data_IF_297988209111
#
_entry.id   IF_297988209111
#
_cell.length_a   1.000
_cell.length_b   1.000
_cell.length_c   1.000
_cell.angle_alpha   90.00
_cell.angle_beta   90.00
_cell.angle_gamma   90.00
#
_symmetry.space_group_name_H-M   'P 1'
#
loop_
_entity.id
_entity.type
_entity.pdbx_description
1 polymer ?
#
# COMPACT_ATOMS: atom_id res chain seq x y z
N UNK A 1 17.84 13.78 -6.82
CA UNK A 1 16.41 13.02 -7.56
C UNK A 1 16.71 11.49 -6.97
N UNK A 2 17.12 10.90 -5.75
CA UNK A 2 16.78 9.73 -5.09
C UNK A 2 16.00 8.79 -4.18
N UNK A 3 14.49 9.07 -4.35
CA UNK A 3 13.64 8.51 -3.65
C UNK A 3 12.71 7.69 -4.88
N UNK A 4 13.35 6.68 -5.76
CA UNK A 4 12.43 6.10 -6.38
C UNK A 4 12.17 4.68 -5.69
N UNK A 5 11.63 3.76 -6.29
CA UNK A 5 11.92 2.41 -5.67
C UNK A 5 13.12 1.68 -5.69
N UNK A 6 13.53 0.95 -4.52
CA UNK A 6 14.44 -0.15 -4.59
C UNK A 6 14.44 -1.30 -5.15
N UNK A 7 16.13 -1.52 -5.47
CA UNK A 7 15.74 -2.74 -6.22
C UNK A 7 15.65 -3.87 -5.23
N UNK A 8 15.18 -5.39 -5.23
CA UNK A 8 14.02 -6.53 -4.84
C UNK A 8 15.64 -7.38 -4.08
N UNK A 9 16.75 -6.86 -4.56
CA UNK A 9 18.05 -7.83 -3.97
C UNK A 9 18.48 -6.75 -2.95
N UNK A 10 18.26 -5.06 -3.08
CA UNK A 10 18.80 -4.42 -2.07
C UNK A 10 18.71 -4.18 -0.46
N UNK A 11 19.66 -3.74 0.50
CA UNK A 11 19.18 -3.37 1.54
C UNK A 11 18.59 -2.34 2.37
N UNK A 12 17.82 -1.76 0.90
CA UNK A 12 17.24 -0.45 0.75
C UNK A 12 17.92 0.68 1.08
N UNK A 13 16.95 1.60 1.37
CA UNK A 13 17.70 3.55 1.71
C UNK A 13 17.26 3.85 2.96
N UNK A 14 17.61 4.42 3.86
CA UNK A 14 16.71 4.92 4.97
C UNK A 14 16.03 6.06 4.96
N UNK A 15 14.98 6.27 4.67
CA UNK A 15 14.07 6.98 4.92
C UNK A 15 13.12 8.11 5.86
N UNK A 16 13.59 8.72 6.65
CA UNK A 16 12.81 9.78 7.57
C UNK A 16 11.33 10.26 6.77
N UNK A 17 10.62 9.56 7.62
CA UNK A 17 8.92 9.94 6.96
C UNK A 17 8.47 11.51 8.64
N UNK A 18 7.94 12.19 8.13
CA UNK A 18 7.26 12.88 8.80
C UNK A 18 6.09 13.47 9.22
N UNK A 19 4.60 13.23 9.60
CA UNK A 19 3.60 13.74 9.01
C UNK A 19 2.72 14.03 10.61
N UNK A 20 2.05 15.53 10.85
CA UNK A 20 1.11 15.80 11.55
C UNK A 20 -0.14 15.45 11.43
N UNK A 21 -1.37 15.89 12.22
CA UNK A 21 -2.54 15.88 12.70
C UNK A 21 -2.85 16.45 13.80
N UNK A 22 -4.48 17.25 13.48
CA UNK A 22 -5.02 17.96 14.21
C UNK A 22 -6.39 17.56 14.72
N UNK A 23 -6.90 17.33 15.81
CA UNK A 23 -7.90 17.19 16.39
C UNK A 23 -8.56 18.73 17.02
N UNK A 24 -9.50 18.88 16.14
CA UNK A 24 -10.59 19.90 16.69
C UNK A 24 -12.03 19.45 17.20
N UNK A 25 -12.51 19.35 18.34
CA UNK A 25 -13.31 19.26 18.50
C UNK A 25 -14.84 19.98 18.29
N UNK A 26 -15.50 19.96 17.74
CA UNK A 26 -17.23 20.85 17.45
C UNK A 26 -18.05 20.10 18.44
N UNK A 27 -18.60 19.32 18.94
CA UNK A 27 -18.94 18.69 20.36
C UNK A 27 -18.85 17.50 20.81
N UNK A 28 -19.20 17.29 22.10
CA UNK A 28 -18.33 16.12 22.90
C UNK A 28 -18.93 14.85 22.28
N UNK A 29 -17.81 14.27 22.17
CA UNK A 29 -17.43 12.93 21.85
C UNK A 29 -17.06 12.16 23.02
N UNK A 30 -17.73 11.98 24.12
CA UNK A 30 -17.06 10.87 24.83
C UNK A 30 -15.08 10.91 25.20
N UNK A 31 -14.64 12.13 24.93
CA UNK A 31 -13.28 11.89 25.12
C UNK A 31 -12.13 12.13 23.94
N UNK A 32 -13.24 11.74 22.91
CA UNK A 32 -12.55 10.82 21.70
C UNK A 32 -11.24 11.66 21.39
N UNK A 33 -11.27 13.51 21.32
CA UNK A 33 -10.22 14.01 21.14
C UNK A 33 -8.91 13.74 22.31
N UNK A 34 -8.84 13.09 23.38
CA UNK A 34 -7.83 12.59 24.49
C UNK A 34 -7.38 11.59 24.07
N UNK A 35 -8.25 10.57 23.06
CA UNK A 35 -8.12 9.36 22.46
C UNK A 35 -7.18 9.62 21.35
N UNK A 36 -7.30 10.28 20.96
CA UNK A 36 -6.40 10.62 19.29
C UNK A 36 -5.02 11.29 19.93
N UNK A 37 -5.24 12.34 20.23
CA UNK A 37 -3.94 13.80 20.36
C UNK A 37 -3.40 13.76 21.56
N UNK A 38 -3.92 12.74 22.50
CA UNK A 38 -3.12 12.91 23.76
C UNK A 38 -2.60 11.72 24.07
N UNK A 39 -1.71 11.51 24.84
CA UNK A 39 -0.88 10.09 24.85
C UNK A 39 -1.63 9.11 25.80
N UNK A 40 -1.66 8.05 25.61
CA UNK A 40 -2.63 6.82 26.42
C UNK A 40 -2.04 6.94 27.70
N UNK A 41 -0.64 6.88 28.03
CA UNK A 41 0.16 6.77 29.76
C UNK A 41 0.38 7.85 30.07
N UNK A 42 -0.64 9.11 29.67
CA UNK A 42 -0.53 9.96 31.05
C UNK A 42 -1.58 9.67 31.94
N UNK A 43 -0.65 8.87 33.61
CA UNK A 43 -1.88 8.89 34.21
C UNK A 43 -2.63 10.06 34.40
N UNK A 44 -4.13 9.72 34.68
CA UNK A 44 -5.73 10.38 34.94
C UNK A 44 -4.71 11.34 36.25
N UNK A 45 -5.03 12.66 35.60
CA UNK A 45 -4.25 13.93 35.96
C UNK A 45 -4.65 15.17 35.52
N UNK A 46 -5.77 16.11 35.84
CA UNK A 46 -6.35 17.22 35.53
C UNK A 46 -4.80 17.89 34.85
N UNK A 47 -5.05 18.20 34.03
CA UNK A 47 -4.43 19.52 33.42
C UNK A 47 -2.94 20.04 33.09
N UNK A 48 -2.22 19.49 32.18
CA UNK A 48 -1.11 20.55 31.18
C UNK A 48 -1.38 20.63 30.25
N UNK A 49 -1.10 21.90 29.54
CA UNK A 49 -0.77 22.43 29.07
C UNK A 49 1.00 22.10 28.18
N UNK A 50 1.07 20.88 28.15
CA UNK A 50 2.52 20.63 28.17
C UNK A 50 2.34 19.32 27.09
N UNK A 51 3.66 19.10 26.29
CA UNK A 51 4.60 18.38 24.90
C UNK A 51 4.51 16.94 26.20
N UNK A 52 3.89 16.16 25.11
CA UNK A 52 4.16 14.91 25.87
C UNK A 52 4.68 14.06 24.20
N UNK A 53 5.50 12.78 24.72
CA UNK A 53 5.87 12.15 23.77
C UNK A 53 5.38 10.59 23.78
N UNK A 54 4.78 9.78 22.86
CA UNK A 54 4.72 8.22 22.68
C UNK A 54 5.91 7.83 21.76
N UNK A 55 6.08 6.66 22.40
CA UNK A 55 6.77 5.77 20.86
C UNK A 55 6.25 4.56 21.20
N UNK A 56 5.95 3.96 19.84
CA UNK A 56 5.15 2.64 19.25
C UNK A 56 6.25 1.95 18.38
N UNK A 57 5.99 0.57 17.99
CA UNK A 57 6.58 -0.19 17.53
C UNK A 57 5.28 -1.07 16.60
N UNK A 58 5.74 -0.62 15.30
CA UNK A 58 4.81 -1.01 14.05
C UNK A 58 5.69 -1.89 13.41
N UNK A 59 5.49 -3.19 12.71
CA UNK A 59 6.61 -4.02 12.19
C UNK A 59 7.70 -3.81 11.91
N UNK A 60 8.76 -3.81 13.09
CA UNK A 60 9.80 -3.60 13.15
C UNK A 60 10.11 -2.18 13.13
N UNK A 61 9.49 -0.91 12.76
CA UNK A 61 9.54 0.32 12.69
C UNK A 61 9.27 0.88 14.07
N UNK A 62 10.39 2.01 14.70
CA UNK A 62 9.93 2.37 15.65
C UNK A 62 9.50 3.64 15.67
N UNK A 63 8.22 4.18 16.09
CA UNK A 63 7.29 5.21 15.39
C UNK A 63 7.46 6.26 16.99
N UNK A 64 7.73 7.73 16.84
CA UNK A 64 7.82 8.37 17.65
C UNK A 64 6.45 9.47 17.73
N UNK A 65 5.71 9.92 18.55
CA UNK A 65 4.66 11.04 18.51
C UNK A 65 5.08 11.29 19.52
N UNK A 66 4.52 13.26 18.98
CA UNK A 66 4.93 13.86 19.93
C UNK A 66 3.24 14.51 20.14
N UNK A 67 2.98 15.21 21.44
CA UNK A 67 1.51 15.64 21.07
C UNK A 67 1.85 16.56 21.97
N UNK A 68 1.27 17.72 21.14
CA UNK A 68 0.90 19.40 21.77
C UNK A 68 -0.30 20.13 21.47
N UNK A 69 -0.87 20.29 22.97
CA UNK A 69 -2.27 20.32 22.46
C UNK A 69 -3.06 19.74 22.32
N UNK A 70 -3.73 20.04 20.52
CA UNK A 70 -4.47 19.29 20.05
C UNK A 70 -3.93 19.03 19.04
N UNK A 71 -2.52 18.94 18.68
CA UNK A 71 -2.17 18.44 17.69
C UNK A 71 -0.54 17.27 18.25
N UNK A 72 -0.72 16.78 17.07
CA UNK A 72 0.33 15.27 16.83
C UNK A 72 0.90 15.37 15.41
N UNK A 73 2.66 15.53 16.02
CA UNK A 73 3.59 15.62 15.22
C UNK A 73 4.11 14.45 15.59
N UNK A 74 3.57 12.95 14.31
CA UNK A 74 4.72 11.33 14.00
C UNK A 74 5.66 11.77 13.39
N UNK A 75 7.11 10.83 13.66
CA UNK A 75 7.78 11.09 13.30
C UNK A 75 8.75 9.69 12.93
N UNK A 76 9.18 8.86 12.23
CA UNK A 76 9.59 7.56 11.92
C UNK A 76 10.87 7.50 10.64
N UNK A 77 11.73 6.61 10.98
CA UNK A 77 12.46 6.25 10.06
C UNK A 77 12.43 4.84 9.78
N UNK A 78 11.77 4.39 8.28
CA UNK A 78 11.70 3.50 7.49
C UNK A 78 12.77 2.70 6.76
N UNK A 79 12.93 1.76 6.54
CA UNK A 79 14.34 1.11 5.36
C UNK A 79 13.23 1.23 4.35
N UNK A 80 13.31 1.62 3.44
CA UNK A 80 13.29 1.90 1.84
C UNK A 80 13.70 1.02 0.97
N UNK A 81 13.00 -0.42 0.89
CA UNK A 81 13.31 -2.10 0.53
C UNK A 81 11.80 -2.42 0.27
N UNK A 82 11.66 -3.46 -1.07
CA UNK A 82 10.60 -3.69 -1.58
C UNK A 82 9.88 -4.70 -0.38
N UNK A 83 10.58 -5.30 0.90
CA UNK A 83 9.75 -6.24 2.01
C UNK A 83 8.88 -5.04 2.30
N UNK A 84 9.40 -4.27 2.84
CA UNK A 84 8.69 -3.33 4.08
C UNK A 84 7.96 -2.35 3.39
N UNK A 85 7.93 -1.75 2.40
CA UNK A 85 7.16 -1.11 1.56
C UNK A 85 5.72 -2.41 1.27
N UNK A 86 5.85 -3.21 0.91
CA UNK A 86 4.80 -4.44 0.32
C UNK A 86 4.40 -4.53 1.83
N UNK A 87 5.16 -5.12 3.08
CA UNK A 87 4.22 -4.72 4.32
C UNK A 87 3.36 -3.58 4.27
N UNK A 88 3.90 -2.39 4.23
CA UNK A 88 3.14 -1.42 4.36
C UNK A 88 1.78 -1.49 3.65
N UNK A 89 2.04 -1.67 2.12
CA UNK A 89 0.54 -1.61 1.61
C UNK A 89 -0.15 -2.96 2.04
N UNK A 90 0.52 -3.75 2.55
CA UNK A 90 -0.38 -5.11 3.48
C UNK A 90 -1.21 -4.24 3.99
N UNK A 91 -0.23 -3.60 5.26
CA UNK A 91 -1.09 -2.98 6.39
C UNK A 91 -2.33 -2.44 5.85
N UNK A 92 -2.25 -1.41 5.20
CA UNK A 92 -2.97 -0.05 4.50
C UNK A 92 -4.70 -1.06 4.07
N UNK A 93 -4.01 -2.27 3.42
CA UNK A 93 -5.14 -3.08 2.64
C UNK A 93 -5.86 -4.18 4.20
N UNK A 94 -5.32 -4.26 5.30
CA UNK A 94 -5.64 -5.12 6.18
C UNK A 94 -6.72 -4.36 7.23
N UNK A 95 -5.99 -2.48 7.69
CA UNK A 95 -6.95 -1.84 8.03
C UNK A 95 -8.10 -1.77 7.25
N UNK A 96 -8.31 -1.67 5.88
CA UNK A 96 -9.65 -1.34 5.02
C UNK A 96 -10.18 -2.73 4.93
N UNK A 97 -9.62 -3.80 5.01
CA UNK A 97 -10.74 -5.15 5.19
C UNK A 97 -11.42 -4.91 6.38
N UNK A 98 -10.52 -4.99 7.24
CA UNK A 98 -11.11 -5.16 8.81
C UNK A 98 -11.96 -4.11 8.87
N UNK A 99 -12.12 -2.67 9.30
CA UNK A 99 -12.90 -1.67 9.41
C UNK A 99 -13.63 -1.40 8.47
N UNK A 100 -13.64 -1.75 7.22
CA UNK A 100 -15.31 -1.07 6.50
C UNK A 100 -15.78 -0.12 6.75
N UNK A 101 -15.09 0.79 6.32
CA UNK A 101 -15.69 2.03 6.82
C UNK A 101 -17.23 2.75 5.79
N UNK A 102 -17.97 2.93 6.80
CA UNK A 102 -18.88 3.61 5.60
C UNK A 102 -18.65 4.93 5.10
N UNK A 103 -19.21 4.40 3.86
CA UNK A 103 -19.19 5.78 2.73
C UNK A 103 -20.22 6.34 2.76
N UNK A 104 -20.12 7.81 2.61
CA UNK A 104 -21.15 8.72 2.96
C UNK A 104 -21.11 9.13 1.61
N UNK A 105 -22.58 9.62 1.64
CA UNK A 105 -23.05 10.75 0.34
C UNK A 105 -22.37 12.07 0.02
N UNK A 106 -21.80 12.34 -1.26
CA UNK A 106 -21.58 14.08 -1.30
C UNK A 106 -22.37 14.96 -1.39
N UNK A 107 -23.59 14.41 -1.39
CA UNK A 107 -24.70 15.68 -0.78
C UNK A 107 -25.36 16.03 0.51
N UNK A 108 -24.61 14.86 1.26
CA UNK A 108 -24.92 14.38 2.67
C UNK A 108 -24.06 14.00 3.58
N UNK A 109 -23.57 14.88 3.99
CA UNK A 109 -22.44 14.21 5.21
C UNK A 109 -23.15 12.79 6.49
N UNK A 110 -24.61 13.14 6.45
CA UNK A 110 -25.02 11.92 7.39
C UNK A 110 -25.67 11.29 6.81
N UNK A 111 -26.01 11.18 5.32
CA UNK A 111 -26.52 9.90 4.89
C UNK A 111 -25.40 8.70 4.42
N UNK A 112 -25.63 7.86 4.21
CA UNK A 112 -24.97 6.69 3.31
C UNK A 112 -24.95 7.05 1.72
N UNK A 113 -23.60 7.53 1.25
CA UNK A 113 -23.63 7.44 0.03
C UNK A 113 -23.26 5.80 -0.74
N UNK A 114 -23.17 4.59 -0.35
CA UNK A 114 -22.96 3.35 -0.90
C UNK A 114 -22.18 3.40 -1.96
N UNK A 115 -22.15 2.83 -3.24
CA UNK A 115 -21.45 2.90 -4.35
C UNK A 115 -21.34 3.89 -5.23
N UNK A 116 -22.41 5.11 -4.97
CA UNK A 116 -23.12 5.85 -5.57
C UNK A 116 -22.12 7.08 -6.13
N UNK A 117 -21.46 7.64 -4.84
CA UNK A 117 -20.01 8.42 -4.90
C UNK A 117 -19.53 8.28 -6.53
N UNK A 118 -19.00 6.58 -6.81
CA UNK A 118 -18.14 6.27 -7.64
C UNK A 118 -19.21 5.84 -8.92
N UNK A 119 -19.77 6.20 -8.94
CA UNK A 119 -20.92 5.57 -10.30
C UNK A 119 -21.32 3.72 -10.06
N UNK A 120 -21.65 3.35 -8.82
CA UNK A 120 -21.82 1.95 -8.64
C UNK A 120 -22.89 1.88 -7.92
N UNK A 121 -23.98 0.91 -8.38
CA UNK A 121 -25.42 0.97 -8.09
C UNK A 121 -25.25 -0.08 -6.54
N UNK A 122 -24.10 -0.85 -6.34
CA UNK A 122 -23.44 -1.49 -5.01
C UNK A 122 -23.88 -0.74 -3.57
N UNK A 123 -24.95 -1.65 -2.86
CA UNK A 123 -25.09 -0.95 -1.70
C UNK A 123 -24.01 -1.26 -0.39
N UNK A 124 -23.57 -0.42 0.78
CA UNK A 124 -23.13 -1.11 1.76
C UNK A 124 -21.45 -0.18 2.40
N UNK A 125 -21.03 -0.76 3.20
CA UNK A 125 -19.37 -0.24 3.38
C UNK A 125 -19.00 -0.30 2.13
N UNK A 126 -17.44 0.39 2.25
CA UNK A 126 -16.63 -0.10 1.52
C UNK A 126 -15.72 -1.12 1.25
N UNK A 127 -16.03 -2.56 1.86
CA UNK A 127 -15.99 -3.75 2.00
C UNK A 127 -16.84 -4.32 1.01
N UNK A 128 -17.98 -4.35 1.05
CA UNK A 128 -18.95 -4.48 -0.08
C UNK A 128 -19.43 -4.07 -1.06
N UNK A 129 -18.47 -2.10 -1.36
CA UNK A 129 -18.94 -1.81 -2.59
C UNK A 129 -16.93 -1.94 -3.55
N UNK A 130 -16.20 -2.33 -2.84
CA UNK A 130 -14.81 -2.21 -3.40
C UNK A 130 -14.52 -4.20 -2.97
N UNK A 131 -15.56 -5.14 -2.74
CA UNK A 131 -15.11 -6.47 -2.44
C UNK A 131 -14.15 -6.94 -3.76
N UNK A 132 -14.48 -6.65 -4.61
CA UNK A 132 -13.70 -7.36 -6.03
C UNK A 132 -11.97 -6.28 -5.71
N UNK A 133 -11.82 -4.62 -6.25
CA UNK A 133 -11.00 -4.21 -5.75
C UNK A 133 -10.11 -4.46 -4.72
N UNK A 134 -10.47 -4.26 -3.24
CA UNK A 134 -9.69 -5.09 -1.94
C UNK A 134 -8.85 -6.36 -2.35
N UNK A 135 -10.03 -7.43 -2.86
CA UNK A 135 -9.39 -8.55 -2.84
C UNK A 135 -8.33 -8.93 -3.89
N UNK A 136 -8.70 -8.10 -5.59
CA UNK A 136 -7.13 -8.01 -6.31
C UNK A 136 -5.80 -7.28 -6.18
N UNK A 137 -6.10 -6.18 -5.07
CA UNK A 137 -5.32 -5.26 -4.85
C UNK A 137 -4.34 -6.22 -3.21
N UNK A 138 -4.89 -7.12 -2.71
CA UNK A 138 -4.53 -8.11 -1.47
C UNK A 138 -3.78 -9.06 -2.60
N UNK A 139 -4.35 -9.46 -3.29
CA UNK A 139 -3.60 -10.68 -4.19
C UNK A 139 -2.19 -10.23 -4.70
N UNK A 140 -2.64 -8.84 -5.40
CA UNK A 140 -1.32 -7.94 -5.65
C UNK A 140 -0.12 -8.36 -4.67
N UNK A 141 -0.48 -7.69 -3.72
CA UNK A 141 0.49 -7.09 -2.48
C UNK A 141 1.22 -9.00 -1.98
N UNK A 142 0.32 -9.76 -2.31
CA UNK A 142 0.90 -11.20 -1.24
C UNK A 142 1.61 -12.03 -2.56
N UNK A 143 1.23 -11.78 -3.92
CA UNK A 143 2.28 -11.94 -5.38
C UNK A 143 3.67 -11.33 -5.10
N UNK A 144 3.29 -9.88 -4.66
CA UNK A 144 4.57 -9.53 -4.53
C UNK A 144 5.48 -9.39 -3.67
N UNK A 145 4.63 -10.32 -2.50
CA UNK A 145 6.14 -10.69 -1.35
C UNK A 145 5.79 -11.75 -1.82
N UNK A 146 5.77 -12.66 -2.21
CA UNK A 146 5.99 -14.24 -2.74
C UNK A 146 7.01 -13.93 -3.79
N UNK A 147 7.52 -12.66 -4.79
CA UNK A 147 8.38 -12.74 -5.76
C UNK A 147 9.77 -11.87 -4.65
N UNK A 148 9.43 -11.50 -3.52
CA UNK A 148 10.40 -11.07 -2.74
C UNK A 148 11.26 -12.35 -2.14
N UNK A 149 10.25 -12.90 -1.73
CA UNK A 149 10.92 -14.37 -1.13
C UNK A 149 11.44 -14.89 -2.18
N UNK A 150 11.40 -15.42 -3.51
CA UNK A 150 12.24 -16.45 -4.79
C UNK A 150 13.22 -15.41 -5.11
N UNK A 151 13.53 -13.91 -5.04
CA UNK A 151 14.27 -13.31 -5.58
C UNK A 151 15.54 -13.46 -4.35
N UNK A 152 15.47 -13.53 -3.09
CA UNK A 152 16.38 -14.09 -1.79
C UNK A 152 16.60 -15.65 -2.41
N UNK A 153 15.75 -16.41 -2.77
CA UNK A 153 16.44 -17.58 -3.40
C UNK A 153 17.01 -17.60 -3.91
N UNK A 154 17.01 -16.88 -5.34
CA UNK A 154 17.49 -16.93 -6.85
C UNK A 154 18.99 -16.60 -6.28
N UNK A 155 18.91 -15.07 -5.37
CA UNK A 155 20.06 -14.57 -5.37
C UNK A 155 21.13 -15.34 -4.27
N UNK A 156 20.75 -16.08 -3.65
CA UNK A 156 21.37 -17.21 -2.50
C UNK A 156 22.23 -18.25 -3.30
N UNK A 157 21.37 -18.66 -4.46
CA UNK A 157 22.09 -19.78 -5.42
C UNK A 157 22.55 -19.39 -6.94
N UNK A 158 22.89 -17.99 -6.77
CA UNK A 158 23.11 -17.69 -8.28
C UNK A 158 24.77 -17.82 -8.60
N UNK A 159 25.68 -18.70 -8.17
CA UNK A 159 26.44 -18.99 -7.95
C UNK A 159 26.11 -20.82 -8.87
N UNK A 160 26.87 -21.06 -10.17
CA UNK A 160 26.96 -22.07 -10.50
C UNK A 160 28.19 -22.25 -11.49
N UNK A 161 28.83 -22.88 -11.04
CA UNK A 161 30.26 -22.72 -11.86
C UNK A 161 31.05 -24.48 -11.89
N UNK A 162 30.99 -24.48 -13.30
CA UNK A 162 31.35 -26.04 -13.50
C UNK A 162 33.05 -26.07 -13.28
N UNK A 163 33.64 -26.90 -11.95
CA UNK A 163 34.94 -26.72 -11.50
C UNK A 163 35.69 -27.45 -12.15
N UNK A 164 35.68 -28.30 -13.57
CA UNK A 164 36.14 -29.02 -14.46
C UNK A 164 35.58 -29.33 -15.84
N UNK A 165 35.89 -27.65 -16.37
CA UNK A 165 34.91 -27.66 -17.35
C UNK A 165 35.95 -28.45 -18.97
N UNK A 166 36.80 -28.77 -19.10
CA UNK A 166 38.19 -29.42 -19.98
C UNK A 166 37.59 -31.08 -19.88
N UNK A 167 37.17 -31.74 -19.13
CA UNK A 167 36.97 -33.20 -18.72
C UNK A 167 35.61 -33.23 -17.83
N UNK A 168 34.76 -32.37 -18.11
CA UNK A 168 33.07 -32.91 -17.06
C UNK A 168 33.13 -34.21 -17.12
N UNK A 169 32.70 -34.69 -15.67
CA UNK A 169 31.65 -36.05 -15.66
C UNK A 169 30.68 -35.50 -15.05
N UNK A 170 29.23 -35.54 -15.93
CA UNK A 170 28.45 -35.39 -14.99
C UNK A 170 27.83 -36.22 -14.06
N UNK A 171 28.21 -37.04 -13.92
CA UNK A 171 28.17 -38.10 -12.75
C UNK A 171 28.67 -37.70 -11.03
N UNK A 172 29.78 -36.97 -11.55
CA UNK A 172 30.54 -36.40 -10.13
C UNK A 172 30.74 -34.94 -10.39
N UNK A 173 30.87 -34.49 -11.06
CA UNK A 173 30.83 -32.95 -11.12
C UNK A 173 30.06 -32.10 -11.66
N UNK A 174 28.36 -32.84 -11.37
CA UNK A 174 27.23 -31.91 -11.25
C UNK A 174 26.96 -31.57 -10.07
N UNK A 175 27.52 -31.12 -8.93
CA UNK A 175 27.13 -30.88 -7.66
C UNK A 175 26.39 -29.31 -7.71
N UNK A 176 27.20 -28.43 -8.31
CA UNK A 176 26.07 -27.12 -8.95
C UNK A 176 24.79 -27.34 -9.41
N UNK A 177 24.94 -28.15 -9.83
CA UNK A 177 23.27 -28.63 -10.74
C UNK A 177 22.27 -28.26 -9.39
N UNK A 178 22.45 -29.00 -8.27
CA UNK A 178 21.10 -28.18 -7.65
C UNK A 178 20.93 -27.00 -7.21
N UNK A 179 21.73 -26.46 -7.00
CA UNK A 179 21.88 -24.87 -7.12
C UNK A 179 21.59 -23.82 -7.97
N UNK A 180 22.04 -24.72 -9.25
CA UNK A 180 21.05 -24.01 -10.70
C UNK A 180 19.71 -24.41 -10.79
N UNK A 181 19.55 -25.54 -10.37
CA UNK A 181 17.98 -25.54 -10.29
C UNK A 181 17.04 -24.62 -9.68
N UNK A 182 17.66 -24.73 -8.11
CA UNK A 182 17.26 -24.05 -7.25
C UNK A 182 16.84 -22.51 -7.79
N UNK A 183 17.90 -21.96 -8.29
CA UNK A 183 18.19 -20.23 -9.12
C UNK A 183 17.13 -19.95 -10.19
N UNK A 184 17.05 -21.63 -11.17
CA UNK A 184 16.35 -21.03 -11.95
C UNK A 184 14.25 -21.48 -11.99
N UNK A 185 14.13 -22.29 -10.99
CA UNK A 185 13.04 -22.62 -10.72
C UNK A 185 12.52 -20.85 -10.10
N UNK A 186 13.49 -20.51 -9.06
CA UNK A 186 13.11 -19.26 -8.61
C UNK A 186 12.71 -18.06 -9.65
N UNK A 187 13.61 -17.69 -10.35
CA UNK A 187 13.53 -16.76 -11.28
C UNK A 187 11.86 -17.13 -12.43
N UNK A 188 12.20 -18.48 -12.74
CA UNK A 188 11.04 -18.86 -13.26
C UNK A 188 9.36 -18.24 -12.19
N UNK A 189 9.93 -18.29 -11.40
CA UNK A 189 7.97 -18.33 -9.82
C UNK A 189 7.84 -17.30 -9.90
N UNK A 190 9.47 -16.18 -10.10
CA UNK A 190 9.41 -14.55 -9.94
C UNK A 190 8.32 -14.41 -11.21
N UNK A 191 8.79 -15.14 -12.58
CA UNK A 191 8.09 -14.33 -13.61
C UNK A 191 6.75 -14.83 -13.74
N UNK A 192 6.15 -15.89 -13.08
CA UNK A 192 5.18 -16.17 -13.10
C UNK A 192 4.29 -15.68 -12.10
N UNK A 193 4.49 -15.31 -11.17
CA UNK A 193 3.80 -14.27 -9.89
C UNK A 193 3.77 -12.78 -10.46
N UNK A 194 4.73 -12.45 -11.56
CA UNK A 194 5.07 -11.21 -11.64
C UNK A 194 3.37 -10.83 -13.04
N UNK A 195 3.56 -12.10 -13.68
CA UNK A 195 2.15 -11.81 -14.58
C UNK A 195 0.58 -12.36 -13.58
N UNK A 196 0.66 -12.71 -12.79
CA UNK A 196 -0.20 -12.91 -11.76
C UNK A 196 -0.96 -11.51 -11.25
N UNK A 197 0.24 -10.64 -11.12
CA UNK A 197 -0.07 -9.32 -10.12
C UNK A 197 -0.86 -8.60 -11.44
N UNK A 198 -0.26 -8.69 -12.47
CA UNK A 198 -0.67 -8.07 -13.88
C UNK A 198 -2.38 -8.58 -13.78
N UNK A 199 -2.44 -9.73 -14.01
CA UNK A 199 -3.87 -10.65 -14.23
C UNK A 199 -4.77 -10.18 -13.12
N UNK A 200 -4.33 -10.00 -11.88
CA UNK A 200 -5.00 -9.51 -10.76
C UNK A 200 -5.81 -7.94 -11.30
N UNK A 201 -4.76 -7.28 -11.48
CA UNK A 201 -5.29 -6.24 -12.55
C UNK A 201 -6.13 -5.68 -13.60
N UNK A 202 -5.99 -6.56 -14.33
CA UNK A 202 -6.96 -7.08 -15.16
C UNK A 202 -8.56 -7.45 -15.25
N UNK A 203 -8.14 -8.35 -14.27
CA UNK A 203 -9.79 -8.76 -13.35
C UNK A 203 -10.85 -7.40 -12.90
N UNK A 204 -9.73 -6.36 -12.42
CA UNK A 204 -10.24 -5.19 -12.16
C UNK A 204 -10.79 -4.71 -13.01
N UNK A 205 -9.77 -4.44 -14.14
CA UNK A 205 -10.28 -4.12 -15.63
C UNK A 205 -11.21 -4.43 -16.61
N UNK A 206 -11.69 -5.60 -16.41
CA UNK A 206 -13.09 -6.50 -17.00
C UNK A 206 -14.13 -6.23 -16.19
N UNK A 207 -14.41 -5.35 -14.48
CA UNK A 207 -15.43 -5.63 -14.34
C UNK A 207 -16.25 -3.85 -14.71
N UNK A 208 -16.88 -3.91 -15.87
CA UNK A 208 -17.81 -2.81 -16.21
C UNK A 208 -19.02 -2.35 -15.40
N UNK A 209 -18.55 -2.17 -14.41
CA UNK A 209 -19.83 -1.89 -13.00
C UNK A 209 -20.00 -0.29 -12.74
N UNK A 210 -19.24 0.38 -13.46
CA UNK A 210 -19.08 1.62 -13.21
C UNK A 210 -19.78 2.91 -13.91
N UNK A 211 -21.08 3.20 -13.64
CA UNK A 211 -21.49 4.12 -14.67
C UNK A 211 -20.71 5.80 -14.73
N UNK A 212 -20.05 5.59 -16.20
CA UNK A 212 -19.37 7.37 -16.49
C UNK A 212 -19.78 8.22 -16.54
N UNK A 213 -21.13 8.39 -16.68
CA UNK A 213 -22.00 9.48 -16.73
C UNK A 213 -22.17 9.79 -15.18
N UNK A 214 -22.59 9.41 -13.98
CA UNK A 214 -22.89 9.18 -12.93
C UNK A 214 -21.29 9.51 -12.16
N UNK A 215 -19.97 8.62 -12.61
CA UNK A 215 -18.86 9.26 -11.76
C UNK A 215 -18.68 10.68 -12.35
N UNK A 216 -18.78 11.16 -13.19
CA UNK A 216 -18.30 12.32 -14.17
C UNK A 216 -17.15 12.40 -14.93
N UNK A 217 -17.11 11.24 -15.47
CA UNK A 217 -15.79 10.82 -16.13
C UNK A 217 -16.14 10.33 -17.37
N UNK A 218 -17.60 10.06 -18.42
CA UNK A 218 -17.63 9.83 -19.73
C UNK A 218 -19.40 10.23 -19.77
N UNK A 219 -19.39 8.88 -20.93
CA UNK A 219 -21.09 8.92 -21.20
C UNK A 219 -21.23 7.13 -21.27
N UNK A 220 -20.43 6.32 -21.17
CA UNK A 220 -20.61 5.07 -21.17
C UNK A 220 -20.09 3.91 -20.12
N UNK A 221 -20.64 2.25 -20.00
CA UNK A 221 -20.37 2.16 -18.42
C UNK A 221 -18.50 2.09 -19.15
N UNK A 222 -17.95 1.98 -18.09
CA UNK A 222 -16.34 1.64 -17.77
C UNK A 222 -16.21 1.15 -16.43
N UNK A 223 -14.95 0.73 -16.09
CA UNK A 223 -14.59 -0.23 -14.96
C UNK A 223 -14.06 1.06 -14.06
N UNK A 224 -13.67 0.58 -12.69
CA UNK A 224 -13.04 1.19 -11.30
C UNK A 224 -11.40 1.88 -11.52
N UNK A 225 -10.88 0.75 -12.46
CA UNK A 225 -9.61 1.26 -13.16
C UNK A 225 -9.29 2.41 -13.79
N UNK A 226 -10.01 2.15 -14.73
CA UNK A 226 -9.67 3.28 -15.77
C UNK A 226 -10.70 4.49 -15.58
N UNK A 227 -11.80 4.47 -14.87
CA UNK A 227 -12.51 5.76 -14.13
C UNK A 227 -11.47 6.33 -12.96
N UNK A 228 -11.06 5.50 -12.06
CA UNK A 228 -10.31 5.69 -10.49
C UNK A 228 -8.77 5.92 -10.75
N UNK A 229 -8.84 4.33 -10.77
CA UNK A 229 -7.46 3.58 -10.04
C UNK A 229 -6.33 4.47 -10.81
N UNK A 230 -6.26 4.16 -12.57
CA UNK A 230 -5.21 4.69 -13.27
C UNK A 230 -5.22 5.76 -13.93
N UNK A 231 -6.16 6.98 -12.94
CA UNK A 231 -6.44 8.04 -13.79
C UNK A 231 -5.28 8.92 -12.69
N UNK A 232 -5.20 10.44 -13.47
CA UNK A 232 -4.47 11.05 -12.83
C UNK A 232 -4.76 12.65 -13.32
N UNK A 233 -5.65 13.52 -12.44
CA UNK A 233 -5.75 15.23 -12.98
C UNK A 233 -4.20 15.69 -13.03
N UNK A 234 -3.86 16.75 -13.72
CA UNK A 234 -3.33 17.00 -14.85
C UNK A 234 -2.08 17.96 -13.76
N UNK A 235 -2.71 17.90 -12.20
CA UNK A 235 -1.74 18.99 -11.04
C UNK A 235 -2.83 17.55 -9.78
N UNK A 236 -2.76 16.47 -10.22
CA UNK A 236 -3.34 15.91 -8.89
C UNK A 236 -1.93 14.96 -7.99
N UNK A 237 -0.50 14.83 -8.30
CA UNK A 237 0.55 14.91 -7.65
C UNK A 237 1.53 16.11 -8.50
N UNK A 238 2.03 16.50 -7.69
CA UNK A 238 3.80 17.26 -8.20
C UNK A 238 4.88 16.86 -7.20
N UNK A 239 6.11 17.08 -7.82
CA UNK A 239 7.19 16.63 -7.09
C UNK A 239 7.89 17.42 -6.20
N UNK A 240 6.75 18.88 -5.53
CA UNK A 240 7.19 19.79 -5.08
C UNK A 240 6.17 19.31 -3.71
N UNK A 241 4.78 18.60 -3.95
CA UNK A 241 3.40 18.35 -2.93
C UNK A 241 3.31 17.01 -2.87
N UNK A 242 3.72 16.19 -3.51
CA UNK A 242 3.16 14.63 -3.38
C UNK A 242 1.90 15.08 -3.60
N UNK A 243 1.31 14.75 -2.42
CA UNK A 243 -0.10 15.18 -2.76
C UNK A 243 -1.01 16.65 -3.13
N UNK A 244 -2.15 16.65 -3.96
CA UNK A 244 -2.76 18.03 -4.04
C UNK A 244 -4.44 18.32 -3.40
N UNK A 245 -4.68 19.17 -3.70
CA UNK A 245 -6.47 19.21 -3.65
C UNK A 245 -7.02 18.23 -4.91
N UNK A 246 -6.32 17.88 -5.76
CA UNK A 246 -7.26 17.21 -6.95
C UNK A 246 -5.97 15.91 -7.45
N UNK A 247 -5.83 15.68 -6.47
CA UNK A 247 -5.27 14.03 -6.11
C UNK A 247 -7.07 13.33 -5.89
N UNK A 248 -7.68 13.93 -4.70
CA UNK A 248 -9.04 13.33 -4.65
C UNK A 248 -9.48 12.40 -6.08
N UNK A 249 -10.67 11.35 -5.75
CA UNK A 249 -11.04 11.00 -6.62
C UNK A 249 -10.31 10.50 -7.81
N UNK A 250 -9.34 10.02 -8.04
CA UNK A 250 -8.03 9.82 -8.83
C UNK A 250 -7.26 9.07 -7.97
N UNK A 251 -6.24 8.08 -8.95
CA UNK A 251 -5.28 6.90 -8.53
C UNK A 251 -3.52 7.81 -8.03
N UNK A 252 -3.95 8.70 -9.14
CA UNK A 252 -2.39 9.12 -9.13
C UNK A 252 -0.75 8.61 -8.81
N UNK A 253 -0.85 7.39 -8.83
CA UNK A 253 -0.21 6.18 -8.52
C UNK A 253 0.54 5.41 -10.17
N UNK A 254 0.67 6.09 -11.48
CA UNK A 254 1.20 5.85 -12.41
C UNK A 254 0.66 4.34 -12.81
N UNK A 255 -0.24 3.80 -12.18
CA UNK A 255 -1.54 2.52 -12.67
C UNK A 255 -0.94 2.52 -13.79
N UNK A 256 -1.65 3.08 -14.72
CA UNK A 256 -1.64 3.00 -16.77
C UNK A 256 -0.32 2.71 -17.25
N UNK A 257 0.92 3.42 -16.74
CA UNK A 257 2.19 3.61 -17.00
C UNK A 257 2.85 2.17 -16.72
N UNK A 258 2.87 1.72 -15.59
CA UNK A 258 3.37 0.33 -14.40
C UNK A 258 2.66 -0.79 -14.82
#
# INVERSE_FOLDING_TARGET
NSSGFPELGGNGTKVYVSYHYECKQTADINGGVNQFCQAKNGSSGSNSNGSSMQTTTQDGVTITTTYNNNKADVKFDITNNAQQLLNQAANIMQVLNTQCPLVRSTNDENAAGNGKPWGLSTFGNACQIFQQEFSQVTSMIKNAQEIVAQSKIANNNQKAEIANPSNFNPFTDASFAQSMLKNARAQAEMFNLSEQVKQNLEVMKNNNNVNAKLSGFGEEMTNFVSAFLASCRSDGTTPSQGVTSNTWGAGCAYVEET
#
